data_IF_574494876378
#
_entry.id   IF_574494876378
#
_cell.length_a   1.000
_cell.length_b   1.000
_cell.length_c   1.000
_cell.angle_alpha   90.00
_cell.angle_beta   90.00
_cell.angle_gamma   90.00
#
_symmetry.space_group_name_H-M   'P 1'
#
loop_
_entity.id
_entity.type
_entity.pdbx_description
1 polymer ?
#
# COMPACT_ATOMS: atom_id res chain seq x y z
N UNK A 1 6.24 23.27 -7.47
CA UNK A 1 4.94 23.45 -6.97
C UNK A 1 4.78 22.61 -5.96
N UNK A 2 3.94 23.55 -5.19
CA UNK A 2 3.31 22.73 -3.93
C UNK A 2 2.12 21.52 -4.24
N UNK A 3 2.84 20.43 -4.20
CA UNK A 3 1.65 19.18 -4.55
C UNK A 3 0.52 19.27 -3.99
N UNK A 4 -0.84 19.06 -4.45
CA UNK A 4 -2.32 19.14 -4.42
C UNK A 4 -2.52 18.00 -3.92
N UNK A 5 -3.22 18.16 -2.87
CA UNK A 5 -4.00 16.26 -2.41
C UNK A 5 -5.35 16.44 -1.32
N UNK A 6 -6.07 15.98 -2.53
CA UNK A 6 -7.89 15.92 -2.18
C UNK A 6 -8.24 14.68 -1.25
N UNK A 7 -8.41 15.51 -0.38
CA UNK A 7 -9.09 14.61 1.07
C UNK A 7 -10.63 14.33 0.73
N UNK A 8 -11.20 13.08 0.93
CA UNK A 8 -13.05 12.97 0.78
C UNK A 8 -13.20 11.75 1.64
N UNK A 9 -13.53 12.51 2.64
CA UNK A 9 -14.08 12.04 4.46
C UNK A 9 -14.98 12.52 4.72
N UNK A 10 -15.56 11.90 5.35
CA UNK A 10 -17.16 12.54 5.87
C UNK A 10 -17.28 13.21 7.22
N UNK A 11 -16.32 12.28 7.97
CA UNK A 11 -15.75 13.01 9.16
C UNK A 11 -15.03 14.27 9.13
N UNK A 12 -16.04 15.03 9.84
CA UNK A 12 -14.76 16.56 9.50
C UNK A 12 -13.99 16.98 10.46
N UNK A 13 -13.60 15.69 11.70
CA UNK A 13 -12.88 16.15 12.62
C UNK A 13 -11.65 15.12 11.93
N UNK A 14 -11.77 13.76 11.29
CA UNK A 14 -10.21 13.78 10.73
C UNK A 14 -10.23 14.42 10.20
N UNK A 15 -10.76 14.62 8.54
CA UNK A 15 -10.75 15.80 7.37
C UNK A 15 -9.48 16.94 8.19
N UNK A 16 -10.08 17.90 9.32
CA UNK A 16 -9.03 18.75 9.76
C UNK A 16 -8.12 18.26 10.04
N UNK A 17 -7.91 17.46 10.87
CA UNK A 17 -6.89 16.91 11.53
C UNK A 17 -5.78 16.74 10.32
N UNK A 18 -6.29 15.62 9.28
CA UNK A 18 -5.03 15.34 8.11
C UNK A 18 -5.06 16.48 7.07
N UNK A 19 -5.83 17.90 7.51
CA UNK A 19 -5.36 18.61 6.30
C UNK A 19 -4.42 20.03 7.21
N UNK A 20 -4.39 19.99 8.34
CA UNK A 20 -3.71 20.57 9.36
C UNK A 20 -2.07 20.08 9.36
N UNK A 21 -1.84 18.23 9.53
CA UNK A 21 -0.73 18.44 9.12
C UNK A 21 -0.20 18.35 7.54
N UNK A 22 -0.95 18.12 6.72
CA UNK A 22 -0.59 18.23 5.21
C UNK A 22 -0.29 19.91 5.13
N UNK A 23 -0.90 20.73 5.38
CA UNK A 23 -0.61 21.92 5.03
C UNK A 23 0.77 22.52 5.44
N UNK A 24 1.14 21.75 7.19
CA UNK A 24 2.18 22.05 7.94
C UNK A 24 3.28 21.39 6.43
N UNK A 25 3.20 20.37 6.06
CA UNK A 25 4.11 19.54 5.53
C UNK A 25 4.17 20.69 4.33
N UNK A 26 3.35 21.48 3.76
CA UNK A 26 3.88 22.36 2.76
C UNK A 26 2.97 21.88 1.37
N UNK A 27 1.96 20.80 1.64
CA UNK A 27 0.72 20.58 0.54
C UNK A 27 -0.30 21.34 0.59
N UNK A 28 -0.73 21.60 -0.48
CA UNK A 28 -2.02 22.20 -0.82
C UNK A 28 -3.47 20.90 -0.72
N UNK A 29 -4.41 21.54 -0.18
CA UNK A 29 -5.27 20.25 0.21
C UNK A 29 -6.59 20.57 0.28
N UNK A 30 -7.29 20.41 -0.29
CA UNK A 30 -8.91 20.33 -0.88
C UNK A 30 -9.64 19.28 -0.36
N UNK A 31 -10.61 19.82 0.52
CA UNK A 31 -11.58 18.49 0.64
C UNK A 31 -13.12 18.45 0.00
N UNK A 32 -13.64 17.06 0.66
CA UNK A 32 -14.69 16.70 -0.22
C UNK A 32 -15.56 15.89 1.22
N UNK A 33 -16.63 15.70 1.34
CA UNK A 33 -16.96 15.71 2.53
C UNK A 33 -18.19 14.44 2.44
N UNK A 34 -18.47 13.95 0.39
CA UNK A 34 -18.41 12.81 0.41
C UNK A 34 -18.28 12.38 -1.25
N UNK A 35 -18.68 11.42 -1.87
CA UNK A 35 -17.87 10.56 -2.68
C UNK A 35 -18.09 11.78 -3.79
N UNK A 36 -19.59 12.25 -4.19
CA UNK A 36 -20.16 12.97 -5.28
C UNK A 36 -19.17 14.18 -5.44
N UNK A 37 -18.70 15.04 -4.35
CA UNK A 37 -18.01 16.30 -3.97
C UNK A 37 -16.83 15.90 -4.49
N UNK A 38 -16.11 14.73 -3.87
CA UNK A 38 -14.76 13.95 -4.40
C UNK A 38 -14.34 13.89 -5.99
N UNK A 39 -15.78 13.63 -6.57
CA UNK A 39 -15.48 13.38 -7.53
C UNK A 39 -15.34 14.86 -8.67
N UNK A 40 -16.35 16.04 -7.98
CA UNK A 40 -16.43 17.23 -8.81
C UNK A 40 -14.95 17.75 -8.37
N UNK A 41 -14.70 18.00 -6.76
CA UNK A 41 -13.24 18.51 -6.92
C UNK A 41 -12.27 17.89 -7.66
N UNK A 42 -12.48 16.72 -7.55
CA UNK A 42 -11.00 16.08 -8.46
C UNK A 42 -10.96 16.37 -10.24
N UNK A 43 -12.11 16.40 -10.91
CA UNK A 43 -12.21 16.93 -12.35
C UNK A 43 -11.56 18.51 -12.17
N UNK A 44 -11.97 19.03 -11.58
CA UNK A 44 -11.76 20.36 -10.89
C UNK A 44 -10.26 21.04 -11.32
N UNK A 45 -9.71 20.42 -9.97
CA UNK A 45 -8.44 20.64 -9.46
C UNK A 45 -7.38 19.72 -9.90
N UNK A 46 -7.59 18.90 -10.56
CA UNK A 46 -6.75 17.39 -10.76
C UNK A 46 -5.36 17.15 -9.87
N UNK A 47 -6.03 16.59 -8.87
CA UNK A 47 -4.78 16.44 -7.43
C UNK A 47 -3.49 15.64 -7.71
N UNK A 48 -2.64 15.82 -7.33
CA UNK A 48 -1.52 15.07 -7.63
C UNK A 48 -1.71 13.52 -6.52
N UNK A 49 -2.50 13.32 -5.88
CA UNK A 49 -2.67 12.56 -4.59
C UNK A 49 -4.48 12.42 -4.23
N UNK A 50 -4.99 11.39 -4.19
CA UNK A 50 -6.28 11.55 -3.75
C UNK A 50 -6.12 10.45 -2.12
N UNK A 51 -6.51 11.23 -0.88
CA UNK A 51 -6.78 10.24 0.15
C UNK A 51 -8.40 9.86 0.39
N UNK A 52 -8.92 8.35 0.26
CA UNK A 52 -10.03 8.08 -0.11
C UNK A 52 -10.96 7.09 1.56
N UNK A 53 -11.56 7.92 1.67
CA UNK A 53 -12.23 6.67 2.82
C UNK A 53 -13.27 5.78 2.00
N UNK A 54 -13.52 4.69 2.53
CA UNK A 54 -14.37 3.94 2.14
C UNK A 54 -15.94 3.92 2.72
N UNK A 55 -15.73 4.36 3.62
CA UNK A 55 -17.07 4.32 4.35
C UNK A 55 -18.09 5.66 4.40
N UNK A 56 -17.96 5.95 2.64
CA UNK A 56 -18.30 7.46 2.61
C UNK A 56 -20.23 7.77 2.40
N UNK A 57 -20.60 8.71 2.79
CA UNK A 57 -22.51 8.91 2.39
C UNK A 57 -22.21 9.01 1.16
N UNK A 58 -23.98 8.46 0.08
CA UNK A 58 -24.19 8.80 -1.03
C UNK A 58 -23.95 7.66 -1.87
N UNK A 59 -22.42 7.89 -2.49
CA UNK A 59 -21.80 7.14 -2.91
C UNK A 59 -20.48 6.23 -2.06
N UNK A 60 -20.14 4.94 -2.24
CA UNK A 60 -19.09 4.88 -1.47
C UNK A 60 -17.80 4.37 -2.02
N UNK A 61 -16.38 4.75 -1.42
CA UNK A 61 -15.59 4.86 -1.27
C UNK A 61 -14.70 4.19 -2.79
N UNK A 62 -15.53 2.71 -2.74
CA UNK A 62 -15.03 2.20 -4.20
C UNK A 62 -15.87 2.95 -5.32
N UNK A 63 -16.89 2.78 -5.41
CA UNK A 63 -17.63 3.33 -6.53
C UNK A 63 -16.54 4.75 -7.30
N UNK A 64 -16.05 5.39 -5.99
CA UNK A 64 -15.43 6.72 -6.35
C UNK A 64 -14.02 6.56 -6.95
N UNK A 65 -13.28 5.48 -6.25
CA UNK A 65 -12.14 5.07 -6.98
C UNK A 65 -12.61 4.42 -8.08
N UNK A 66 -13.34 3.64 -8.74
CA UNK A 66 -13.58 3.38 -10.05
C UNK A 66 -13.52 3.94 -10.91
N UNK A 67 -14.69 5.05 -10.55
CA UNK A 67 -15.13 6.67 -11.39
C UNK A 67 -13.63 6.98 -11.77
N UNK A 68 -12.76 7.41 -10.56
CA UNK A 68 -11.72 8.31 -10.96
C UNK A 68 -10.42 7.65 -11.42
N UNK A 69 -10.45 6.31 -11.63
CA UNK A 69 -9.22 5.55 -12.07
C UNK A 69 -9.68 4.99 -13.42
N UNK A 70 -11.07 4.42 -13.98
CA UNK A 70 -11.63 5.37 -15.38
C UNK A 70 -10.95 6.79 -16.30
N UNK A 71 -11.10 7.54 -15.35
CA UNK A 71 -10.66 8.79 -15.45
C UNK A 71 -9.01 9.49 -15.75
N UNK A 72 -8.26 9.02 -14.68
CA UNK A 72 -6.97 9.39 -14.48
C UNK A 72 -6.46 7.94 -13.89
N UNK A 73 -4.81 8.39 -13.77
CA UNK A 73 -4.08 6.95 -12.96
C UNK A 73 -3.25 7.83 -11.77
N UNK A 74 -3.89 8.82 -11.48
CA UNK A 74 -3.70 9.71 -10.10
C UNK A 74 -3.63 8.93 -8.97
N UNK A 75 -2.22 9.07 -8.17
CA UNK A 75 -2.55 8.02 -6.65
C UNK A 75 -3.78 7.90 -6.06
N UNK A 76 -3.74 6.59 -5.51
CA UNK A 76 -5.19 7.20 -4.49
C UNK A 76 -4.52 6.27 -3.69
N UNK A 77 -4.88 6.35 -1.77
CA UNK A 77 -4.50 5.69 -0.76
C UNK A 77 -5.83 5.85 -0.32
N UNK A 78 -6.43 4.60 0.07
CA UNK A 78 -7.72 4.36 0.80
C UNK A 78 -7.19 4.45 2.27
N UNK A 79 -8.27 5.30 3.39
CA UNK A 79 -8.82 4.67 4.49
C UNK A 79 -9.70 3.93 4.69
N UNK A 80 -9.38 3.07 5.65
CA UNK A 80 -10.31 1.77 6.16
C UNK A 80 -10.61 1.40 7.35
N UNK A 81 -11.82 1.14 8.14
CA UNK A 81 -12.05 0.56 9.19
C UNK A 81 -12.00 -0.71 8.90
N UNK A 82 -11.61 -1.18 7.84
CA UNK A 82 -11.98 -2.92 7.74
C UNK A 82 -10.73 -3.78 8.17
N UNK A 83 -11.00 -4.51 9.02
CA UNK A 83 -10.05 -5.18 9.81
C UNK A 83 -10.45 -6.44 9.09
N UNK A 84 -9.20 -7.91 8.85
CA UNK A 84 -9.18 -8.41 8.24
C UNK A 84 -10.06 -9.09 7.24
N UNK A 85 -11.18 -8.96 6.80
CA UNK A 85 -12.26 -9.42 5.62
C UNK A 85 -11.46 -10.20 4.12
N UNK A 86 -10.64 -11.18 3.94
CA UNK A 86 -9.65 -11.40 2.88
C UNK A 86 -10.97 -11.68 1.68
N UNK A 87 -12.10 -11.97 1.69
CA UNK A 87 -13.01 -11.58 0.58
C UNK A 87 -13.00 -10.63 0.28
N UNK A 88 -13.27 -9.48 0.90
CA UNK A 88 -13.81 -8.30 0.21
C UNK A 88 -12.59 -7.36 -0.53
N UNK A 89 -11.54 -7.27 0.42
CA UNK A 89 -9.76 -6.89 -0.31
C UNK A 89 -9.47 -7.10 -1.59
N UNK A 90 -9.78 -8.55 -2.18
CA UNK A 90 -9.18 -8.73 -3.78
C UNK A 90 -9.97 -8.56 -4.22
N UNK A 91 -10.98 -7.33 -4.75
CA UNK A 91 -11.81 -6.37 -5.18
C UNK A 91 -10.70 -5.34 -5.36
N UNK A 92 -10.03 -4.79 -4.09
CA UNK A 92 -9.63 -3.85 -3.59
C UNK A 92 -7.86 -3.46 -4.81
N UNK A 93 -7.10 -4.61 -4.82
CA UNK A 93 -5.78 -4.84 -4.82
C UNK A 93 -5.63 -4.16 -6.23
N UNK A 94 -6.57 -3.81 -7.13
CA UNK A 94 -6.50 -3.47 -8.55
C UNK A 94 -6.82 -1.98 -8.53
N UNK A 95 -7.13 -1.11 -7.79
CA UNK A 95 -7.98 0.29 -8.14
C UNK A 95 -7.29 1.27 -6.74
N UNK A 96 -6.79 0.68 -5.66
CA UNK A 96 -5.51 2.00 -4.67
C UNK A 96 -4.15 1.70 -5.34
N UNK A 97 -3.30 2.23 -5.02
CA UNK A 97 -1.96 2.16 -4.67
C UNK A 97 -1.87 1.93 -3.26
N UNK A 98 -2.29 2.37 -2.56
CA UNK A 98 -2.37 2.35 -0.97
C UNK A 98 -2.83 2.51 -0.09
N UNK A 99 -3.16 1.16 1.14
CA UNK A 99 -4.18 1.66 1.94
C UNK A 99 -3.53 1.81 3.72
N UNK A 100 -4.70 3.10 4.34
CA UNK A 100 -4.26 2.53 5.50
C UNK A 100 -5.54 2.45 6.20
N UNK A 101 -5.13 1.66 7.44
CA UNK A 101 -6.33 1.10 7.92
C UNK A 101 -6.85 2.17 9.17
N UNK A 102 -7.48 2.65 10.01
CA UNK A 102 -8.41 3.32 10.88
C UNK A 102 -8.36 2.51 12.29
N UNK A 103 -7.84 2.53 13.42
CA UNK A 103 -7.35 4.18 13.67
C UNK A 103 -5.70 4.11 13.36
N UNK A 104 -5.42 5.66 12.65
CA UNK A 104 -3.84 5.48 11.94
C UNK A 104 -3.25 6.89 12.75
N UNK A 105 -2.31 7.04 12.93
CA UNK A 105 -1.61 8.04 13.28
C UNK A 105 -0.81 8.75 12.31
N UNK A 106 -0.97 10.19 12.18
CA UNK A 106 -0.48 11.10 11.45
C UNK A 106 0.73 10.63 10.79
N UNK A 107 1.81 10.73 11.38
CA UNK A 107 3.37 10.01 10.73
C UNK A 107 3.04 8.96 9.90
N UNK A 108 2.00 8.09 10.08
CA UNK A 108 1.77 6.64 9.00
C UNK A 108 1.59 7.63 8.11
N UNK A 109 0.43 8.06 7.61
CA UNK A 109 -0.38 8.59 6.95
C UNK A 109 0.81 9.23 6.00
N UNK A 110 1.29 10.15 6.65
CA UNK A 110 2.87 11.42 6.03
C UNK A 110 3.68 10.56 5.36
N UNK A 111 4.08 9.23 5.23
CA UNK A 111 4.72 8.60 5.07
C UNK A 111 4.09 8.07 3.85
N UNK A 112 3.17 7.10 4.15
CA UNK A 112 2.36 6.46 2.88
C UNK A 112 2.38 7.89 1.90
N UNK A 113 1.78 8.82 1.87
CA UNK A 113 1.47 10.14 0.96
C UNK A 113 3.19 10.08 0.07
N UNK A 114 4.06 10.28 1.26
CA UNK A 114 5.50 10.41 0.59
C UNK A 114 5.97 9.62 -0.27
N UNK A 115 5.74 8.47 0.02
CA UNK A 115 6.36 7.00 -0.71
C UNK A 115 5.35 7.06 -1.56
N UNK A 116 4.19 7.20 -2.02
CA UNK A 116 3.03 7.03 -3.03
C UNK A 116 3.24 8.30 -4.31
N UNK A 117 3.59 9.62 -3.60
CA UNK A 117 3.74 10.32 -4.76
C UNK A 117 5.31 10.24 -5.08
N UNK A 118 6.35 10.17 -4.31
CA UNK A 118 7.65 9.95 -5.35
C UNK A 118 7.75 9.33 -6.59
N UNK A 119 7.25 7.97 -6.33
CA UNK A 119 6.57 7.00 -7.30
C UNK A 119 5.78 7.79 -8.32
N UNK A 120 5.00 8.47 -8.09
CA UNK A 120 3.94 8.93 -9.11
C UNK A 120 5.21 9.84 -10.18
N UNK A 121 6.21 10.57 -9.34
CA UNK A 121 7.25 11.32 -9.78
C UNK A 121 8.02 10.40 -11.02
N UNK A 122 8.48 9.38 -10.48
CA UNK A 122 9.80 9.05 -10.70
C UNK A 122 9.18 8.36 -11.90
N UNK A 123 8.01 8.32 -12.69
CA UNK A 123 7.08 7.58 -13.46
C UNK A 123 7.63 7.53 -14.86
N UNK A 124 8.88 8.01 -15.40
CA UNK A 124 9.40 8.26 -16.33
C UNK A 124 11.02 7.79 -16.74
N UNK A 125 11.82 7.71 -15.57
CA UNK A 125 12.96 6.97 -15.77
C UNK A 125 13.49 6.17 -14.71
N UNK A 126 13.27 5.16 -14.61
CA UNK A 126 14.00 4.35 -12.87
C UNK A 126 15.34 3.59 -13.75
N UNK A 127 16.21 3.46 -12.62
CA UNK A 127 17.11 1.96 -12.81
C UNK A 127 16.38 1.80 -11.63
N UNK A 128 16.50 0.23 -11.69
CA UNK A 128 16.66 -0.40 -10.96
C UNK A 128 15.15 -0.52 -9.46
N UNK A 129 14.32 -0.78 -9.64
CA UNK A 129 13.04 -1.15 -8.62
C UNK A 129 12.27 -2.18 -8.92
N UNK A 130 13.03 -3.35 -9.77
CA UNK A 130 12.78 -4.43 -10.44
C UNK A 130 13.46 -5.51 -9.40
N UNK A 131 12.99 -6.36 -8.26
CA UNK A 131 14.09 -7.26 -8.27
C UNK A 131 13.73 -8.40 -9.04
N UNK A 132 14.44 -8.92 -9.30
CA UNK A 132 14.79 -10.82 -9.69
C UNK A 132 15.16 -11.77 -9.36
N UNK A 133 14.92 -12.42 -8.90
CA UNK A 133 15.19 -13.90 -8.44
C UNK A 133 14.26 -15.30 -8.96
N UNK A 134 15.38 -15.46 -9.98
CA UNK A 134 14.85 -17.14 -10.93
C UNK A 134 13.78 -16.54 -11.60
N UNK A 135 12.61 -17.26 -11.15
CA UNK A 135 11.11 -16.84 -11.94
C UNK A 135 10.22 -15.63 -11.66
N UNK A 136 10.49 -14.88 -10.19
CA UNK A 136 9.99 -14.39 -9.71
C UNK A 136 10.91 -13.11 -10.31
N UNK A 137 9.57 -11.78 -10.37
CA UNK A 137 10.05 -10.73 -10.89
C UNK A 137 9.04 -9.60 -9.93
N UNK A 138 9.87 -8.72 -9.19
CA UNK A 138 8.97 -8.09 -8.05
C UNK A 138 9.23 -6.53 -8.80
N UNK A 139 8.36 -5.88 -9.18
CA UNK A 139 8.45 -4.52 -9.46
C UNK A 139 8.00 -3.96 -8.27
N UNK A 140 8.53 -2.92 -7.61
CA UNK A 140 8.73 -2.27 -6.65
C UNK A 140 7.68 -0.58 -6.47
N UNK A 141 7.99 -0.70 -7.95
CA UNK A 141 7.19 1.05 -8.09
C UNK A 141 5.39 0.57 -8.32
N UNK A 142 5.02 -0.02 -8.92
CA UNK A 142 4.07 -0.71 -9.00
C UNK A 142 3.07 -1.80 -8.72
N UNK A 143 4.02 -2.46 -7.48
CA UNK A 143 3.63 -3.50 -6.31
C UNK A 143 3.34 -4.31 -7.42
N UNK A 144 3.82 -5.09 -8.68
CA UNK A 144 3.42 -5.80 -8.87
C UNK A 144 4.42 -7.03 -8.89
N UNK A 145 3.92 -8.84 -8.49
CA UNK A 145 4.43 -9.72 -8.88
C UNK A 145 4.16 -10.58 -9.85
N UNK A 146 5.48 -10.95 -10.89
CA UNK A 146 5.15 -12.11 -11.55
C UNK A 146 5.99 -13.40 -11.01
N UNK A 147 5.50 -14.56 -11.09
CA UNK A 147 6.59 -15.77 -11.58
C UNK A 147 6.11 -16.27 -13.15
N UNK A 148 7.48 -16.30 -13.83
CA UNK A 148 7.89 -16.12 -15.09
C UNK A 148 6.85 -15.36 -15.42
N UNK A 149 5.89 -15.70 -16.67
CA UNK A 149 4.44 -14.71 -16.94
C UNK A 149 3.61 -14.27 -16.46
N UNK A 150 3.07 -14.64 -15.54
CA UNK A 150 1.82 -15.16 -14.68
C UNK A 150 2.01 -14.01 -13.03
N UNK A 151 1.11 -13.42 -13.60
CA UNK A 151 0.49 -12.23 -12.15
C UNK A 151 0.32 -12.87 -11.26
N UNK A 152 1.09 -12.33 -10.20
CA UNK A 152 0.37 -12.85 -8.67
C UNK A 152 -0.10 -11.86 -7.96
N UNK A 153 -0.97 -12.10 -7.21
CA UNK A 153 -1.66 -10.91 -6.70
C UNK A 153 -1.24 -11.39 -5.02
N UNK A 154 -0.94 -10.72 -4.58
CA UNK A 154 -0.24 -10.89 -3.08
C UNK A 154 -1.12 -9.38 -2.58
N UNK A 155 -1.30 -8.92 -1.22
CA UNK A 155 -1.41 -8.13 -0.45
C UNK A 155 -0.37 -7.11 -0.27
N UNK A 156 -0.67 -5.88 0.31
CA UNK A 156 0.62 -4.80 0.75
C UNK A 156 1.39 -5.58 1.59
N UNK A 157 0.75 -6.33 2.61
CA UNK A 157 2.00 -6.91 3.84
C UNK A 157 2.22 -7.81 3.20
N UNK A 158 1.90 -9.64 2.27
CA UNK A 158 2.58 -10.08 1.51
C UNK A 158 3.79 -9.91 0.88
N UNK A 159 3.21 -8.56 0.19
CA UNK A 159 4.11 -7.89 -0.74
C UNK A 159 5.38 -7.31 -0.26
N UNK A 160 5.06 -6.45 1.20
CA UNK A 160 6.66 -6.18 1.55
C UNK A 160 7.34 -7.71 2.30
N UNK A 161 6.50 -8.28 3.08
CA UNK A 161 7.19 -9.36 3.25
C UNK A 161 8.79 -10.20 2.69
N UNK A 162 7.69 -10.15 0.97
CA UNK A 162 8.46 -10.92 0.10
C UNK A 162 9.69 -9.67 -0.56
N UNK A 163 9.52 -8.66 -0.63
CA UNK A 163 10.54 -7.93 -0.64
C UNK A 163 11.45 -7.81 0.15
N UNK A 164 11.07 -7.88 1.46
CA UNK A 164 12.26 -8.02 2.46
C UNK A 164 12.90 -8.76 2.53
N UNK A 165 12.60 -10.44 2.15
CA UNK A 165 13.31 -11.46 2.15
C UNK A 165 13.78 -11.24 0.46
N UNK A 166 13.78 -11.21 -0.72
CA UNK A 166 14.68 -10.37 -1.46
C UNK A 166 15.67 -9.86 -1.44
N UNK A 167 15.47 -8.54 -1.08
CA UNK A 167 16.49 -7.66 -0.55
C UNK A 167 17.88 -8.25 0.75
N UNK A 168 17.22 -9.29 1.01
CA UNK A 168 18.27 -9.80 2.39
C UNK A 168 18.64 -11.25 1.89
N UNK A 169 18.61 -11.69 0.09
CA UNK A 169 18.97 -13.10 0.01
C UNK A 169 19.83 -13.78 0.67
N UNK A 170 20.39 -14.60 1.07
CA UNK A 170 21.11 -14.99 1.66
C UNK A 170 21.38 -14.94 3.09
N UNK A 171 20.66 -14.32 3.52
CA UNK A 171 20.79 -14.39 5.35
C UNK A 171 19.27 -14.39 5.99
N UNK A 172 18.67 -14.77 7.18
CA UNK A 172 18.25 -14.63 7.72
C UNK A 172 17.33 -13.66 7.99
N UNK A 173 16.09 -13.75 8.03
CA UNK A 173 15.58 -12.61 8.65
C UNK A 173 14.44 -12.87 9.40
N UNK A 174 14.39 -12.64 10.95
CA UNK A 174 14.07 -12.91 11.92
C UNK A 174 12.71 -12.56 12.04
N UNK A 175 11.68 -13.47 12.38
CA UNK A 175 10.23 -12.69 12.89
C UNK A 175 10.14 -11.44 13.04
N UNK A 176 10.85 -11.02 14.08
CA UNK A 176 10.21 -9.90 14.54
C UNK A 176 11.12 -8.49 13.76
N UNK A 177 11.87 -8.69 13.10
CA UNK A 177 12.57 -8.04 12.01
C UNK A 177 11.34 -8.04 10.93
N UNK A 178 11.32 -8.76 10.64
CA UNK A 178 9.72 -8.95 9.38
C UNK A 178 8.85 -8.37 10.32
N UNK A 179 8.32 -8.04 11.68
CA UNK A 179 7.24 -6.92 12.32
C UNK A 179 7.14 -5.89 12.55
N UNK A 180 8.33 -5.86 12.91
CA UNK A 180 9.41 -4.32 13.22
C UNK A 180 9.04 -3.01 11.55
N UNK A 181 9.56 -3.97 10.38
CA UNK A 181 9.92 -3.55 9.15
C UNK A 181 8.16 -3.53 8.89
N UNK A 182 7.46 -4.50 8.83
CA UNK A 182 6.41 -4.80 7.63
C UNK A 182 5.01 -3.82 8.55
N UNK A 183 5.06 -3.77 9.97
CA UNK A 183 4.18 -3.54 10.89
C UNK A 183 4.07 -2.43 11.61
N UNK A 184 5.54 -1.85 11.97
CA UNK A 184 5.90 -0.67 12.25
C UNK A 184 6.53 -1.48 13.98
N UNK A 185 7.30 -0.94 14.79
CA UNK A 185 7.35 -0.87 16.03
C UNK A 185 6.90 -0.72 16.93
N UNK A 186 5.48 -0.20 16.69
CA UNK A 186 4.32 0.10 18.03
C UNK A 186 3.00 -1.15 17.82
N UNK A 187 3.84 -2.15 16.87
CA UNK A 187 2.38 -3.32 16.69
C UNK A 187 2.62 -4.08 17.94
N UNK A 188 1.34 -4.64 18.73
CA UNK A 188 1.52 -4.82 19.53
C UNK A 188 0.59 -6.48 19.48
N UNK A 189 0.73 -7.31 18.45
CA UNK A 189 -0.14 -8.16 17.63
C UNK A 189 1.17 -9.69 18.28
N UNK A 190 0.72 -11.11 17.97
CA UNK A 190 1.16 -12.19 18.23
C UNK A 190 2.41 -12.20 16.52
N UNK A 191 3.76 -12.84 16.93
CA UNK A 191 4.29 -12.96 15.96
C UNK A 191 3.93 -13.86 15.11
N UNK A 192 2.90 -15.03 15.43
CA UNK A 192 2.20 -16.03 14.81
C UNK A 192 1.64 -15.38 12.95
N UNK A 193 0.98 -13.70 13.27
CA UNK A 193 0.70 -13.28 12.03
C UNK A 193 1.92 -13.33 10.49
N UNK A 194 2.74 -13.18 11.11
CA UNK A 194 4.32 -13.63 10.51
C UNK A 194 3.89 -15.22 9.39
N UNK A 195 3.69 -16.51 10.76
CA UNK A 195 3.70 -17.31 9.85
C UNK A 195 2.16 -17.68 8.80
N UNK A 196 1.34 -17.08 9.05
CA UNK A 196 0.33 -16.99 8.00
C UNK A 196 0.75 -16.17 6.59
N UNK A 197 1.41 -15.29 7.11
CA UNK A 197 1.59 -14.53 5.52
C UNK A 197 2.52 -15.18 4.56
N UNK A 198 3.40 -15.67 5.34
CA UNK A 198 4.96 -16.54 4.85
C UNK A 198 3.84 -18.17 3.84
N UNK A 199 2.82 -18.75 4.89
CA UNK A 199 2.14 -19.63 3.87
C UNK A 199 1.30 -19.35 3.02
N UNK A 200 0.62 -18.03 3.16
CA UNK A 200 -0.05 -16.98 1.83
C UNK A 200 1.23 -16.67 0.79
N UNK A 201 1.98 -16.61 0.86
CA UNK A 201 3.14 -15.83 -0.46
C UNK A 201 3.19 -17.20 -1.11
N UNK A 202 3.69 -18.49 -0.23
CA UNK A 202 4.50 -19.47 -0.59
C UNK A 202 3.11 -20.20 -1.72
N UNK A 203 1.70 -20.39 -1.23
CA UNK A 203 0.91 -20.95 -1.87
C UNK A 203 0.39 -19.80 -2.97
N UNK A 204 0.58 -18.80 -3.10
CA UNK A 204 0.28 -17.58 -4.18
C UNK A 204 1.56 -17.68 -5.21
N UNK A 205 2.06 -17.83 -4.74
CA UNK A 205 3.62 -17.98 -5.53
C UNK A 205 3.69 -19.17 -6.35
N UNK A 206 3.32 -20.32 -5.82
CA UNK A 206 3.70 -21.58 -6.26
C UNK A 206 4.89 -22.27 -6.34
N UNK A 207 5.51 -21.40 -5.94
CA UNK A 207 7.38 -22.10 -5.88
C UNK A 207 7.55 -21.46 -4.79
N UNK A 208 8.68 -22.99 -3.97
CA UNK A 208 9.14 -22.76 -2.81
C UNK A 208 10.48 -22.93 -2.64
N UNK A 209 10.70 -20.90 -2.37
CA UNK A 209 11.43 -20.26 -2.10
C UNK A 209 12.14 -19.77 -0.82
N UNK A 210 10.86 -19.59 -0.08
CA UNK A 210 10.79 -19.29 1.20
C UNK A 210 11.40 -20.46 1.97
N UNK A 211 12.80 -19.93 2.78
CA UNK A 211 13.41 -21.04 3.89
C UNK A 211 12.86 -21.20 5.32
N UNK A 212 12.41 -21.61 5.84
CA UNK A 212 11.78 -21.58 7.46
C UNK A 212 13.22 -22.39 8.35
N UNK A 213 14.29 -21.35 8.69
CA UNK A 213 15.00 -21.37 9.82
C UNK A 213 14.45 -21.68 11.72
N UNK A 214 14.08 -22.72 11.73
CA UNK A 214 13.31 -23.05 12.84
C UNK A 214 14.08 -21.63 13.85
N UNK A 215 13.44 -21.61 14.84
CA UNK A 215 13.63 -20.55 16.06
C UNK A 215 14.34 -19.24 15.16
N UNK A 216 14.98 -18.83 14.25
CA UNK A 216 15.52 -17.97 13.78
C UNK A 216 14.14 -17.09 12.83
N UNK A 217 13.38 -17.82 11.70
CA UNK A 217 12.79 -17.14 11.02
C UNK A 217 13.03 -17.42 9.42
N UNK A 218 12.94 -16.57 8.17
CA UNK A 218 13.04 -17.05 6.91
C UNK A 218 13.76 -16.77 6.44
N UNK A 219 14.42 -17.41 5.09
CA UNK A 219 15.46 -17.13 4.07
C UNK A 219 14.71 -17.05 2.66
N UNK A 220 15.59 -16.48 2.01
CA UNK A 220 15.56 -16.83 1.18
C UNK A 220 16.97 -17.05 -0.04
N UNK A 221 17.52 -18.01 -0.43
CA UNK A 221 18.81 -18.70 -0.82
C UNK A 221 19.06 -17.57 -1.77
N UNK A 222 20.55 -17.26 -1.63
CA UNK A 222 21.23 -16.30 -2.66
C UNK A 222 21.34 -16.72 -4.29
N UNK A 223 21.36 -16.19 -5.06
CA UNK A 223 21.60 -16.56 -6.69
C UNK A 223 22.63 -16.70 -6.44
N UNK A 224 22.93 -17.18 -7.61
CA UNK A 224 24.99 -17.97 -7.68
C UNK A 224 25.42 -17.12 -8.66
#
# INVERSE_FOLDING_TARGET
MSKMILIIEDETSIQNIIKAFLEDAGYTVILAADGMEGIEQFRENKPDLVLLDLMLPKIDGFAVCEILRKESRVPIIMLTALDDDDSQMKGFDALADDYITKPFSMPVVMKHIEAVLRRAEQGGAAPNNVIRYKEITVDTDSLTVLVGTESVSLTTREFEILKLLLENQGRVVSRERLLDTVWGYDYIGDEKIVNTHIKNIRKKLGVDYIETMRGAGYKIEKED
#
